data_IF_554715281489
#
_entry.id   IF_554715281489
#
_cell.length_a   1.000
_cell.length_b   1.000
_cell.length_c   1.000
_cell.angle_alpha   90.00
_cell.angle_beta   90.00
_cell.angle_gamma   90.00
#
_symmetry.space_group_name_H-M   'P 1'
#
loop_
_entity.id
_entity.type
_entity.pdbx_description
1 polymer ?
#
# COMPACT_ATOMS: atom_id res chain seq x y z
N UNK A 1 40.24 10.12 3.34
CA UNK A 1 41.12 11.26 2.43
C UNK A 1 39.81 12.25 1.39
N UNK A 2 38.89 11.40 0.63
CA UNK A 2 37.68 12.13 0.24
C UNK A 2 37.17 13.56 0.70
N UNK A 3 36.57 13.02 1.85
CA UNK A 3 35.82 13.72 3.01
C UNK A 3 36.82 14.81 3.48
N UNK A 4 37.62 15.14 3.64
CA UNK A 4 38.68 16.19 4.42
C UNK A 4 38.83 16.58 3.23
N UNK A 5 39.15 16.64 1.65
CA UNK A 5 39.35 16.81 0.51
C UNK A 5 38.05 17.93 0.16
N UNK A 6 37.11 17.21 0.37
CA UNK A 6 35.54 17.80 0.20
C UNK A 6 35.66 19.12 1.14
N UNK A 7 36.03 18.82 2.65
CA UNK A 7 35.46 19.77 3.73
C UNK A 7 36.45 20.88 3.51
N UNK A 8 37.73 20.98 2.83
CA UNK A 8 39.00 21.77 2.31
C UNK A 8 38.59 22.61 0.83
N UNK A 9 37.82 21.91 0.22
CA UNK A 9 37.00 22.26 -0.77
C UNK A 9 35.88 23.38 -0.39
N UNK A 10 34.72 23.01 0.52
CA UNK A 10 33.91 23.63 0.98
C UNK A 10 34.19 25.02 1.77
N UNK A 11 35.02 24.97 2.41
CA UNK A 11 35.96 26.08 3.38
C UNK A 11 36.32 26.86 2.14
N UNK A 12 36.53 26.54 1.23
CA UNK A 12 37.82 27.50 -0.18
C UNK A 12 36.42 28.04 -1.00
N UNK A 13 35.31 27.49 -0.86
CA UNK A 13 34.26 28.02 -1.51
C UNK A 13 33.33 28.68 -1.03
N UNK A 14 32.97 28.34 0.15
CA UNK A 14 32.28 29.99 1.35
C UNK A 14 33.22 31.17 1.33
N UNK A 15 34.79 30.64 1.41
CA UNK A 15 35.33 32.42 1.39
C UNK A 15 35.43 32.70 0.28
N UNK A 16 35.26 32.10 -1.15
CA UNK A 16 35.12 32.42 -2.41
C UNK A 16 33.81 33.26 -2.55
N UNK A 17 32.85 32.32 -2.21
CA UNK A 17 31.31 33.17 -2.26
C UNK A 17 31.26 34.50 -1.58
N UNK A 18 31.74 34.58 -0.12
CA UNK A 18 31.55 35.49 0.64
C UNK A 18 32.95 36.68 0.09
N UNK A 19 33.61 36.72 -0.26
CA UNK A 19 34.14 37.37 -1.34
C UNK A 19 33.77 38.35 -2.64
N UNK A 20 33.07 37.15 -3.31
CA UNK A 20 32.54 37.85 -4.66
C UNK A 20 30.82 38.56 -4.16
N UNK A 21 30.58 38.21 -3.27
CA UNK A 21 29.48 38.81 -2.64
C UNK A 21 30.02 40.47 -2.01
N UNK A 22 30.63 40.33 -1.52
CA UNK A 22 30.99 41.84 -0.61
C UNK A 22 31.81 42.41 -2.22
N UNK A 23 32.30 42.24 -3.34
CA UNK A 23 32.12 42.55 -4.47
C UNK A 23 31.25 43.32 -4.92
N UNK A 24 30.46 42.39 -5.17
CA UNK A 24 29.12 42.19 -6.02
C UNK A 24 28.10 43.53 -4.95
N UNK A 25 28.56 43.91 -3.93
CA UNK A 25 27.33 45.15 -3.29
C UNK A 25 26.51 43.76 -2.58
N UNK A 26 26.19 42.73 -2.46
CA UNK A 26 25.12 41.13 -2.27
C UNK A 26 25.55 41.41 -0.72
N UNK A 27 24.67 41.77 0.15
CA UNK A 27 24.64 41.29 2.14
C UNK A 27 24.51 40.04 1.94
N UNK A 28 24.85 39.52 2.75
CA UNK A 28 25.14 37.85 3.24
C UNK A 28 23.45 37.69 3.74
N UNK A 29 22.79 37.23 3.02
CA UNK A 29 21.80 36.49 3.47
C UNK A 29 21.63 36.35 5.27
N UNK A 30 22.38 35.68 5.95
CA UNK A 30 22.38 36.15 6.96
C UNK A 30 22.38 37.01 8.29
N UNK A 31 22.86 38.24 7.34
CA UNK A 31 23.19 39.47 7.89
C UNK A 31 22.06 40.84 7.09
N UNK A 32 21.26 40.19 6.54
CA UNK A 32 20.08 40.77 5.93
C UNK A 32 18.53 40.61 7.09
N UNK A 33 18.46 41.38 8.19
CA UNK A 33 16.83 40.77 8.71
C UNK A 33 16.00 41.16 7.50
N UNK A 34 14.96 40.00 8.02
CA UNK A 34 13.99 39.93 6.74
C UNK A 34 13.28 41.34 6.92
N UNK A 35 12.62 42.50 6.32
CA UNK A 35 12.40 43.64 6.19
C UNK A 35 11.11 43.30 6.41
N UNK A 36 10.11 44.32 7.48
CA UNK A 36 8.81 43.69 8.22
C UNK A 36 7.68 43.18 7.10
N UNK A 37 7.86 43.77 5.55
CA UNK A 37 6.87 43.36 4.51
C UNK A 37 6.97 42.12 3.90
N UNK A 38 8.28 41.54 4.16
CA UNK A 38 8.68 40.24 3.68
C UNK A 38 8.62 39.34 5.18
N UNK A 39 8.21 39.98 6.36
CA UNK A 39 7.84 38.82 7.39
C UNK A 39 6.45 38.96 7.62
N UNK A 40 5.94 39.85 7.26
CA UNK A 40 3.81 40.09 7.01
C UNK A 40 3.61 39.35 5.33
N UNK A 41 4.23 39.14 4.62
CA UNK A 41 4.24 38.07 3.33
C UNK A 41 4.21 36.92 3.94
N UNK A 42 5.71 36.29 5.05
CA UNK A 42 5.78 35.34 4.86
C UNK A 42 4.68 34.27 5.87
N UNK A 43 3.77 35.44 6.89
CA UNK A 43 2.97 35.45 7.65
C UNK A 43 1.58 34.91 7.29
N UNK A 44 1.07 35.78 6.38
CA UNK A 44 0.32 35.42 4.83
C UNK A 44 0.24 34.05 4.19
N UNK A 45 1.56 33.79 3.79
CA UNK A 45 1.57 32.54 2.90
C UNK A 45 1.43 31.76 4.28
N UNK A 46 1.96 31.14 5.18
CA UNK A 46 1.90 30.80 6.38
C UNK A 46 0.52 30.91 7.01
N UNK A 47 -0.18 31.43 6.65
CA UNK A 47 -1.91 31.09 7.02
C UNK A 47 -2.69 30.72 5.97
N UNK A 48 -1.94 31.30 4.63
CA UNK A 48 -2.83 30.67 3.45
C UNK A 48 -2.87 29.07 3.46
N UNK A 49 -1.55 28.53 3.70
CA UNK A 49 -1.07 27.12 4.00
C UNK A 49 -2.04 26.52 4.91
N UNK A 50 -1.88 27.08 6.03
CA UNK A 50 -2.48 26.56 7.40
C UNK A 50 -3.99 26.48 6.89
N UNK A 51 -4.38 27.15 6.08
CA UNK A 51 -6.05 26.77 5.72
C UNK A 51 -6.38 26.11 5.05
N UNK A 52 -5.78 25.87 3.58
CA UNK A 52 -5.40 24.58 2.70
C UNK A 52 -5.29 23.40 3.38
N UNK A 53 -4.53 23.20 4.34
CA UNK A 53 -4.04 22.09 5.27
C UNK A 53 -5.48 21.60 5.74
N UNK A 54 -5.91 22.51 6.23
CA UNK A 54 -6.76 22.04 7.25
C UNK A 54 -8.03 21.75 5.96
N UNK A 55 -8.44 22.09 5.15
CA UNK A 55 -9.49 21.86 4.21
C UNK A 55 -8.97 20.99 3.66
N UNK A 56 -7.86 20.17 3.54
CA UNK A 56 -7.30 18.68 2.73
C UNK A 56 -7.70 17.40 4.20
N UNK A 57 -7.55 18.35 5.51
CA UNK A 57 -7.84 17.33 6.69
C UNK A 57 -9.20 17.46 6.61
N UNK A 58 -10.20 18.23 6.70
CA UNK A 58 -11.54 17.52 6.22
C UNK A 58 -12.13 16.98 5.13
N UNK A 59 -11.38 16.99 4.26
CA UNK A 59 -11.59 16.23 2.95
C UNK A 59 -11.32 14.91 3.09
N UNK A 60 -10.11 15.10 3.65
CA UNK A 60 -9.52 13.02 4.30
C UNK A 60 -10.56 12.84 5.25
N UNK A 61 -10.62 13.41 6.36
CA UNK A 61 -12.20 12.78 6.98
C UNK A 61 -13.06 12.28 6.30
N UNK A 62 -13.55 13.36 5.40
CA UNK A 62 -14.64 13.01 4.59
C UNK A 62 -14.93 11.58 3.76
N UNK A 63 -13.66 11.49 3.43
CA UNK A 63 -13.23 10.63 2.26
C UNK A 63 -13.00 9.35 3.31
N UNK A 64 -12.39 9.22 4.36
CA UNK A 64 -12.08 7.99 5.33
C UNK A 64 -13.54 7.65 5.75
N UNK A 65 -14.42 8.40 6.35
CA UNK A 65 -16.02 8.06 6.60
C UNK A 65 -16.88 7.67 5.17
N UNK A 66 -16.93 8.09 4.34
CA UNK A 66 -16.94 7.46 2.89
C UNK A 66 -16.47 6.11 2.33
N UNK A 67 -15.15 5.85 3.17
CA UNK A 67 -14.77 4.75 2.52
C UNK A 67 -15.15 3.43 3.65
N UNK A 68 -15.72 3.95 4.66
CA UNK A 68 -16.07 2.64 5.99
C UNK A 68 -17.71 3.07 5.70
N UNK A 69 -18.40 3.52 5.80
CA UNK A 69 -19.49 3.41 5.62
C UNK A 69 -20.23 2.80 4.44
N UNK A 70 -19.58 3.32 2.98
CA UNK A 70 -20.49 2.61 2.02
C UNK A 70 -19.87 1.40 1.38
N UNK A 71 -18.81 0.86 2.22
CA UNK A 71 -18.26 -0.43 1.74
C UNK A 71 -17.54 -0.56 0.52
N UNK A 72 -17.00 0.59 -0.02
CA UNK A 72 -16.45 0.57 -1.45
C UNK A 72 -15.14 0.11 -1.36
N UNK A 73 -15.08 -0.91 -1.72
CA UNK A 73 -14.17 -1.97 -2.00
C UNK A 73 -13.90 -2.52 -3.48
N UNK A 74 -12.73 -1.52 -4.59
CA UNK A 74 -13.24 -2.15 -5.59
C UNK A 74 -12.10 -3.80 -5.72
N UNK A 75 -11.62 -4.22 -4.70
CA UNK A 75 -11.36 -5.66 -4.88
C UNK A 75 -12.34 -6.68 -5.24
N UNK A 76 -13.78 -5.96 -4.00
CA UNK A 76 -14.58 -6.91 -3.67
C UNK A 76 -15.37 -7.59 -4.91
N UNK A 77 -15.54 -8.87 -4.61
CA UNK A 77 -15.99 -9.47 -5.79
C UNK A 77 -16.82 -10.82 -4.64
N UNK A 78 -18.62 -10.99 -5.14
CA UNK A 78 -19.48 -12.11 -4.34
C UNK A 78 -18.69 -13.46 -4.41
N UNK A 79 -18.23 -13.99 -3.89
CA UNK A 79 -17.64 -15.61 -4.23
C UNK A 79 -18.28 -16.69 -3.50
N UNK A 80 -19.15 -17.45 -4.20
CA UNK A 80 -19.82 -18.95 -3.67
C UNK A 80 -18.81 -19.66 -3.76
N UNK A 81 -18.85 -20.89 -3.20
CA UNK A 81 -18.21 -22.33 -3.38
C UNK A 81 -19.10 -23.06 -3.38
N UNK A 82 -18.98 -23.75 -4.53
CA UNK A 82 -19.98 -25.35 -4.50
C UNK A 82 -19.65 -26.61 -3.60
N UNK A 83 -20.64 -27.25 -3.01
CA UNK A 83 -19.84 -28.61 -2.21
C UNK A 83 -19.59 -29.61 -3.04
N UNK A 84 -19.69 -29.72 -4.26
CA UNK A 84 -18.58 -30.90 -5.64
C UNK A 84 -17.53 -30.35 -5.50
N UNK A 85 -16.17 -30.93 -5.07
CA UNK A 85 -14.88 -30.65 -4.97
C UNK A 85 -13.87 -30.15 -6.82
N UNK A 86 -14.87 -30.86 -7.86
CA UNK A 86 -14.46 -30.64 -9.34
C UNK A 86 -15.08 -29.26 -10.00
N UNK A 87 -16.72 -29.20 -9.58
CA UNK A 87 -17.29 -27.78 -9.33
C UNK A 87 -16.54 -26.35 -9.07
N UNK A 88 -16.28 -27.07 -7.86
CA UNK A 88 -15.61 -26.11 -6.54
C UNK A 88 -14.49 -25.75 -7.11
N UNK A 89 -13.52 -26.60 -7.90
CA UNK A 89 -12.05 -26.35 -8.55
C UNK A 89 -12.22 -25.36 -9.23
N UNK A 90 -13.38 -25.70 -10.28
CA UNK A 90 -13.31 -24.99 -11.85
C UNK A 90 -14.02 -23.22 -11.38
N UNK A 91 -15.30 -23.22 -10.28
CA UNK A 91 -15.26 -22.10 -9.84
C UNK A 91 -14.03 -21.52 -9.11
N UNK A 92 -13.39 -21.67 -9.07
CA UNK A 92 -12.06 -21.26 -8.03
C UNK A 92 -11.37 -20.62 -9.28
N UNK A 93 -10.67 -21.84 -10.23
CA UNK A 93 -9.98 -21.51 -11.47
C UNK A 93 -10.29 -19.97 -12.33
N UNK A 94 -11.57 -19.79 -12.39
CA UNK A 94 -12.41 -19.21 -13.10
C UNK A 94 -12.01 -17.44 -13.04
N UNK A 95 -12.38 -17.46 -11.43
CA UNK A 95 -12.24 -16.20 -11.16
C UNK A 95 -10.76 -15.54 -10.87
N UNK A 96 -9.65 -16.21 -11.12
CA UNK A 96 -8.05 -16.12 -11.01
C UNK A 96 -7.71 -14.66 -12.02
N UNK A 97 -8.10 -14.79 -13.43
CA UNK A 97 -7.61 -14.13 -14.30
C UNK A 97 -8.43 -12.33 -13.58
N UNK A 98 -9.75 -12.22 -13.43
CA UNK A 98 -10.66 -11.39 -13.21
C UNK A 98 -10.14 -10.65 -11.73
N UNK A 99 -9.83 -11.56 -11.12
CA UNK A 99 -8.73 -10.92 -9.72
C UNK A 99 -7.73 -10.45 -9.79
N UNK A 100 -6.69 -11.23 -11.06
CA UNK A 100 -5.69 -10.37 -10.38
C UNK A 100 -5.86 -9.15 -11.46
N UNK A 101 -6.46 -8.96 -12.91
CA UNK A 101 -6.81 -8.01 -13.28
C UNK A 101 -6.99 -7.20 -12.61
N UNK A 102 -8.33 -6.95 -11.62
CA UNK A 102 -8.70 -5.81 -10.59
C UNK A 102 -7.75 -6.03 -9.50
N UNK A 103 -6.68 -6.67 -9.00
CA UNK A 103 -5.53 -6.01 -8.29
C UNK A 103 -4.60 -5.04 -9.11
N UNK A 104 -4.01 -5.45 -10.20
CA UNK A 104 -3.55 -4.58 -10.86
C UNK A 104 -3.63 -3.56 -10.83
N UNK A 105 -5.08 -3.51 -11.98
CA UNK A 105 -6.14 -2.09 -12.10
C UNK A 105 -5.78 -1.13 -10.31
N UNK A 106 -6.22 -1.85 -9.46
CA UNK A 106 -5.97 -0.88 -7.85
C UNK A 106 -4.65 -0.54 -7.75
N UNK A 107 -3.84 -1.38 -7.82
CA UNK A 107 -2.42 -1.37 -7.65
C UNK A 107 -2.10 0.21 -8.49
N UNK A 108 -1.90 0.16 -9.75
CA UNK A 108 -1.53 1.10 -10.44
C UNK A 108 -2.55 2.63 -10.00
N UNK A 109 -3.87 2.46 -10.14
CA UNK A 109 -4.81 3.82 -9.29
C UNK A 109 -3.70 4.26 -7.96
N UNK A 110 -3.86 3.09 -7.28
CA UNK A 110 -3.25 3.38 -5.52
C UNK A 110 -1.81 3.91 -5.61
N UNK A 111 -0.92 3.64 -6.54
CA UNK A 111 0.39 3.62 -6.93
C UNK A 111 0.66 5.10 -7.67
N UNK A 112 -0.71 5.45 -8.01
CA UNK A 112 -0.02 6.50 -9.29
C UNK A 112 0.68 7.69 -8.91
N UNK A 113 0.48 8.04 -7.80
CA UNK A 113 1.05 9.32 -7.01
C UNK A 113 2.09 9.37 -5.77
N UNK A 114 2.29 7.58 -6.04
CA UNK A 114 3.17 7.44 -5.28
C UNK A 114 5.16 7.93 -5.70
N UNK A 115 5.62 8.50 -5.04
CA UNK A 115 6.70 9.48 -5.44
C UNK A 115 8.04 8.23 -5.38
N UNK A 116 7.92 7.06 -4.91
CA UNK A 116 8.60 6.28 -5.03
C UNK A 116 7.84 4.22 -4.51
N UNK A 117 7.77 4.12 -5.70
CA UNK A 117 6.77 3.01 -6.23
C UNK A 117 7.37 1.71 -5.22
N UNK A 118 8.71 1.64 -5.24
CA UNK A 118 9.26 0.80 -4.93
C UNK A 118 9.20 0.55 -3.15
N UNK A 119 9.11 1.68 -2.68
CA UNK A 119 9.51 1.76 -0.71
C UNK A 119 8.16 0.73 -0.81
N UNK A 120 8.45 -0.21 0.45
CA UNK A 120 7.95 -0.70 1.41
C UNK A 120 6.78 0.15 2.27
N UNK A 121 5.79 -0.41 1.34
CA UNK A 121 4.50 -0.15 2.63
C UNK A 121 3.48 -0.75 2.72
N UNK A 122 2.49 -0.38 4.09
CA UNK A 122 1.66 -1.30 4.25
C UNK A 122 0.74 -0.60 4.81
N UNK A 123 -0.68 -0.58 4.29
CA UNK A 123 -2.22 -0.06 4.60
C UNK A 123 -3.24 -1.40 4.94
N UNK A 124 -3.89 -1.40 5.63
CA UNK A 124 -5.08 -1.80 6.01
C UNK A 124 -6.16 -0.67 6.21
N UNK A 125 -7.31 -1.31 5.93
CA UNK A 125 -8.59 0.00 6.33
C UNK A 125 -9.94 -1.04 6.36
N UNK A 126 -10.13 -1.45 7.91
CA UNK A 126 -11.57 -1.79 7.97
C UNK A 126 -12.12 -1.03 9.28
N UNK A 127 -13.58 -1.63 9.37
CA UNK A 127 -14.61 -1.17 9.90
C UNK A 127 -15.12 -2.35 10.06
N UNK A 128 -15.95 -2.52 11.20
CA UNK A 128 -17.00 -3.50 11.95
C UNK A 128 -18.38 -2.61 11.13
N UNK A 129 -18.82 -3.77 10.58
CA UNK A 129 -20.59 -3.38 10.28
C UNK A 129 -21.34 -3.97 11.51
N UNK A 130 -22.80 -3.59 11.48
CA UNK A 130 -23.75 -3.47 12.45
C UNK A 130 -23.92 -4.65 12.67
N UNK A 131 -23.88 -5.82 11.53
CA UNK A 131 -23.93 -7.77 11.83
C UNK A 131 -22.92 -7.81 12.86
N UNK A 132 -21.58 -6.96 13.21
CA UNK A 132 -20.89 -8.02 13.25
C UNK A 132 -19.17 -8.69 12.98
N UNK A 133 -19.47 -7.97 11.99
CA UNK A 133 -18.85 -8.58 10.54
C UNK A 133 -17.34 -7.74 10.84
N UNK A 134 -16.38 -7.98 10.61
CA UNK A 134 -14.99 -7.02 10.09
C UNK A 134 -14.88 -7.75 8.60
N UNK A 135 -15.00 -5.97 8.57
CA UNK A 135 -14.65 -6.16 6.80
C UNK A 135 -12.89 -5.18 6.58
N UNK A 136 -12.16 -5.43 5.89
CA UNK A 136 -11.01 -4.92 5.75
C UNK A 136 -10.34 -5.08 4.58
N UNK A 137 -9.67 -3.82 3.74
CA UNK A 137 -8.81 -3.67 2.75
C UNK A 137 -7.44 -3.91 3.15
N UNK A 138 -6.25 -4.63 2.49
CA UNK A 138 -5.45 -4.31 2.55
C UNK A 138 -4.49 -4.34 1.36
N UNK A 139 -3.98 -3.35 1.31
CA UNK A 139 -2.83 -2.83 0.51
C UNK A 139 -1.20 -3.10 1.10
N UNK A 140 -0.51 -3.74 0.06
CA UNK A 140 0.98 -4.76 0.97
C UNK A 140 2.30 -4.19 -0.46
N UNK A 141 3.12 -3.73 -0.10
CA UNK A 141 3.89 -3.64 -1.14
C UNK A 141 5.37 -3.77 0.06
N UNK A 142 6.11 -5.50 -0.36
CA UNK A 142 6.99 -5.91 0.53
C UNK A 142 8.44 -5.70 -0.93
N UNK A 143 9.44 -5.34 -0.08
CA UNK A 143 10.86 -6.10 -0.90
C UNK A 143 11.23 -6.99 -0.35
N UNK A 144 12.11 -7.83 -0.90
CA UNK A 144 12.78 -9.02 0.05
C UNK A 144 14.39 -8.85 -0.56
N UNK A 145 15.11 -8.64 0.62
CA UNK A 145 16.41 -8.38 0.87
C UNK A 145 17.08 -9.80 0.77
N UNK A 146 18.01 -9.89 0.23
CA UNK A 146 18.81 -10.62 0.41
C UNK A 146 18.57 -12.51 -0.71
N UNK A 147 18.06 -12.18 -0.99
CA UNK A 147 16.85 -13.05 -2.46
C UNK A 147 17.57 -12.91 -3.83
N UNK A 148 18.07 -13.92 -4.81
CA UNK A 148 18.33 -13.89 -5.71
C UNK A 148 17.41 -12.52 -6.85
N UNK A 149 16.17 -13.70 -6.71
CA UNK A 149 14.67 -12.66 -7.65
C UNK A 149 13.91 -12.76 -6.85
N UNK A 150 12.65 -11.85 -7.34
CA UNK A 150 11.27 -12.17 -6.86
C UNK A 150 10.86 -13.47 -7.41
N UNK A 151 11.18 -14.11 -8.90
CA UNK A 151 10.69 -15.34 -9.18
C UNK A 151 11.41 -16.50 -8.01
N UNK A 152 12.62 -16.80 -7.73
CA UNK A 152 13.17 -17.65 -6.36
C UNK A 152 11.59 -17.59 -5.24
N UNK A 153 11.40 -16.47 -4.91
CA UNK A 153 10.33 -16.27 -3.66
C UNK A 153 9.13 -16.67 -4.26
N UNK A 154 8.91 -16.53 -5.43
CA UNK A 154 7.41 -17.18 -6.67
C UNK A 154 7.56 -18.55 -6.45
N UNK A 155 8.50 -18.89 -6.93
CA UNK A 155 8.87 -20.45 -7.02
C UNK A 155 8.69 -21.29 -5.50
N UNK A 156 8.91 -20.76 -4.42
CA UNK A 156 9.17 -21.34 -3.25
C UNK A 156 7.59 -20.93 -2.99
N UNK A 157 6.85 -20.56 -3.43
CA UNK A 157 4.66 -20.72 -2.87
C UNK A 157 4.30 -21.92 -3.15
N UNK A 158 4.64 -22.51 -4.43
CA UNK A 158 3.87 -23.34 -5.28
C UNK A 158 4.79 -23.90 -6.61
N UNK A 159 5.25 -25.11 -6.51
CA UNK A 159 5.65 -25.31 -7.95
C UNK A 159 4.83 -25.88 -8.98
N UNK A 160 3.44 -25.25 -9.05
CA UNK A 160 2.50 -25.31 -9.80
C UNK A 160 2.36 -24.09 -10.89
N UNK A 161 2.38 -24.36 -12.40
CA UNK A 161 2.29 -23.34 -13.36
C UNK A 161 1.10 -22.13 -13.01
N UNK A 162 0.09 -22.72 -12.01
CA UNK A 162 -0.96 -21.92 -12.02
C UNK A 162 -1.17 -21.64 -10.41
N UNK A 163 -0.53 -21.19 -9.29
CA UNK A 163 -0.52 -21.16 -7.69
C UNK A 163 -1.76 -20.18 -7.42
N UNK A 164 -2.61 -21.10 -6.27
CA UNK A 164 -3.72 -20.58 -5.69
C UNK A 164 -3.80 -21.46 -4.36
N UNK A 165 -4.03 -20.28 -3.44
CA UNK A 165 -3.94 -21.13 -2.20
C UNK A 165 -5.83 -20.56 -1.70
N UNK A 166 -6.64 -21.73 -1.38
CA UNK A 166 -7.93 -21.72 -0.48
C UNK A 166 -7.37 -21.66 0.69
N UNK A 167 -7.60 -20.67 1.69
CA UNK A 167 -7.76 -21.25 3.33
C UNK A 167 -8.70 -21.05 4.21
N UNK A 168 -8.60 -21.59 4.98
CA UNK A 168 -9.59 -21.44 6.16
C UNK A 168 -9.19 -21.17 8.03
N UNK A 169 -9.17 -19.83 8.68
CA UNK A 169 -8.36 -19.78 9.94
C UNK A 169 -9.50 -18.98 11.10
N UNK A 170 -9.54 -19.83 12.05
CA UNK A 170 -10.32 -19.30 13.14
C UNK A 170 -9.00 -18.77 14.34
N UNK A 171 -9.29 -17.33 14.47
CA UNK A 171 -8.35 -16.79 15.21
C UNK A 171 -8.75 -15.53 15.93
N UNK A 172 -8.16 -15.26 17.00
CA UNK A 172 -9.00 -13.68 18.01
C UNK A 172 -7.55 -12.63 17.95
N UNK A 173 -9.06 -12.05 17.84
CA UNK A 173 -7.83 -10.33 17.61
C UNK A 173 -7.74 -10.14 18.49
N UNK A 174 -6.96 -8.87 19.02
CA UNK A 174 -6.49 -8.37 19.90
C UNK A 174 -7.42 -8.11 20.71
N UNK A 175 -8.34 -7.68 20.39
CA UNK A 175 -9.69 -7.03 21.08
C UNK A 175 -10.39 -8.02 21.81
N UNK A 176 -10.30 -9.28 21.70
CA UNK A 176 -10.96 -10.60 22.28
C UNK A 176 -11.89 -11.14 20.88
N UNK A 177 -12.21 -10.64 20.01
CA UNK A 177 -13.18 -11.21 19.04
C UNK A 177 -12.60 -12.52 18.36
N UNK A 178 -13.34 -12.99 18.19
CA UNK A 178 -13.20 -14.55 17.46
C UNK A 178 -13.57 -14.27 16.25
N UNK A 179 -12.61 -14.57 15.32
CA UNK A 179 -12.91 -14.40 14.07
C UNK A 179 -12.70 -15.51 12.70
N UNK A 180 -13.75 -15.76 11.70
CA UNK A 180 -13.10 -16.67 11.04
C UNK A 180 -12.52 -16.18 9.59
N UNK A 181 -11.45 -16.25 9.25
CA UNK A 181 -11.30 -15.88 7.67
C UNK A 181 -10.93 -17.11 6.66
N UNK A 182 -11.70 -17.25 5.69
CA UNK A 182 -11.92 -18.08 4.59
C UNK A 182 -12.14 -17.30 3.16
N UNK A 183 -11.03 -17.52 2.92
CA UNK A 183 -10.49 -16.60 1.82
C UNK A 183 -9.32 -17.46 0.12
N UNK A 184 -9.53 -17.10 -0.68
CA UNK A 184 -8.60 -17.62 -1.99
C UNK A 184 -7.69 -16.62 -2.38
N UNK A 185 -6.55 -16.74 -2.23
CA UNK A 185 -5.32 -16.42 -2.63
C UNK A 185 -5.08 -16.44 -3.87
N UNK A 186 -4.82 -15.55 -5.06
CA UNK A 186 -4.35 -15.56 -6.37
C UNK A 186 -2.93 -15.67 -6.65
N UNK A 187 -2.05 -15.91 -7.11
CA UNK A 187 -0.67 -15.52 -7.35
C UNK A 187 -0.16 -15.43 -8.81
N UNK A 188 0.16 -14.53 -8.99
CA UNK A 188 0.65 -14.26 -10.46
C UNK A 188 2.38 -13.30 -10.83
N UNK A 189 3.16 -14.23 -10.98
CA UNK A 189 4.25 -13.13 -11.50
C UNK A 189 4.51 -12.87 -12.92
N UNK A 190 5.03 -12.09 -13.06
CA UNK A 190 5.29 -10.82 -13.57
C UNK A 190 6.87 -10.40 -14.10
N UNK A 191 6.97 -10.94 -15.54
CA UNK A 191 8.63 -10.64 -15.87
C UNK A 191 8.90 -9.50 -16.73
N UNK A 192 8.03 -8.65 -16.53
CA UNK A 192 8.35 -7.30 -17.80
C UNK A 192 9.26 -6.49 -17.31
N UNK A 193 9.77 -6.72 -18.62
CA UNK A 193 11.83 -5.95 -19.03
C UNK A 193 10.90 -4.37 -19.35
N UNK A 194 10.26 -3.58 -19.25
CA UNK A 194 9.89 -2.30 -19.64
C UNK A 194 10.53 -1.57 -19.02
N UNK A 195 9.62 -1.57 -17.95
CA UNK A 195 10.29 -0.59 -16.35
C UNK A 195 10.69 -0.38 -15.33
N UNK A 196 10.06 -1.84 -14.68
CA UNK A 196 9.98 -2.00 -12.93
C UNK A 196 10.75 -2.79 -12.84
N UNK A 197 11.27 -3.64 -13.36
CA UNK A 197 11.89 -5.15 -13.25
C UNK A 197 10.47 -5.80 -12.24
N UNK A 198 11.35 -7.22 -12.48
CA UNK A 198 9.98 -8.90 -12.18
C UNK A 198 9.42 -8.12 -11.14
N UNK A 199 8.44 -8.47 -11.25
CA UNK A 199 7.66 -8.26 -9.73
C UNK A 199 6.54 -9.41 -9.51
N UNK A 200 5.60 -9.68 -8.75
CA UNK A 200 4.89 -10.36 -8.27
C UNK A 200 3.80 -9.69 -7.80
N UNK A 201 2.22 -9.87 -7.94
CA UNK A 201 1.23 -9.73 -7.49
C UNK A 201 0.23 -10.90 -6.83
N UNK A 202 -0.24 -10.72 -5.26
CA UNK A 202 -0.88 -11.67 -5.16
C UNK A 202 -2.49 -10.73 -4.41
N UNK A 203 -3.34 -11.60 -4.76
CA UNK A 203 -4.50 -11.15 -4.54
C UNK A 203 -5.28 -11.59 -3.50
N UNK A 204 -5.77 -11.51 -2.62
CA UNK A 204 -7.02 -12.06 -1.52
C UNK A 204 -8.22 -11.76 -1.87
N UNK A 205 -9.24 -12.66 -1.87
CA UNK A 205 -10.81 -12.66 -1.68
C UNK A 205 -11.26 -13.72 -1.41
N UNK A 206 -12.23 -12.99 0.12
CA UNK A 206 -13.07 -13.25 0.90
C UNK A 206 -13.94 -14.34 0.66
N UNK A 207 -14.75 -15.36 0.73
CA UNK A 207 -15.59 -16.77 0.51
C UNK A 207 -16.87 -15.87 0.72
N UNK A 208 -17.57 -15.87 0.31
CA UNK A 208 -19.04 -14.72 0.84
C UNK A 208 -19.90 -16.00 1.10
N UNK A 209 -19.92 -17.35 0.71
CA UNK A 209 -20.85 -18.92 0.80
C UNK A 209 -19.76 -19.73 0.39
N UNK A 210 -20.02 -20.45 1.08
CA UNK A 210 -19.08 -21.83 0.85
C UNK A 210 -20.23 -22.94 1.74
N UNK A 211 -20.65 -24.03 0.43
CA UNK A 211 -21.42 -25.28 0.82
C UNK A 211 -20.93 -26.06 0.75
N UNK A 212 -19.62 -26.36 0.95
CA UNK A 212 -18.85 -27.39 1.37
C UNK A 212 -19.19 -27.23 3.30
N UNK A 213 -18.70 -26.30 3.42
CA UNK A 213 -18.32 -25.92 4.90
C UNK A 213 -19.23 -24.42 5.32
N UNK A 214 -20.50 -24.12 5.18
CA UNK A 214 -21.37 -23.15 5.11
C UNK A 214 -20.80 -22.79 6.98
N UNK A 215 -20.93 -21.21 6.57
CA UNK A 215 -20.82 -20.24 7.86
C UNK A 215 -21.52 -20.90 9.11
N UNK A 216 -21.38 -21.22 10.00
CA UNK A 216 -22.21 -21.89 11.27
C UNK A 216 -22.66 -20.25 12.05
N UNK A 217 -23.68 -20.44 12.50
CA UNK A 217 -23.93 -19.26 13.91
C UNK A 217 -23.14 -19.76 15.17
N UNK A 218 -22.00 -20.08 14.92
CA UNK A 218 -21.56 -20.36 16.69
C UNK A 218 -21.50 -18.29 16.89
N UNK A 219 -22.33 -18.33 18.52
CA UNK A 219 -22.63 -17.53 18.92
C UNK A 219 -21.63 -16.15 18.92
N UNK A 220 -20.04 -16.56 19.21
CA UNK A 220 -19.14 -15.91 19.26
C UNK A 220 -18.25 -15.87 17.73
N UNK A 221 -18.30 -16.64 17.26
CA UNK A 221 -17.63 -16.45 16.08
C UNK A 221 -18.09 -15.97 14.53
N UNK A 222 -17.69 -14.80 14.76
CA UNK A 222 -17.78 -13.58 13.56
C UNK A 222 -16.98 -14.01 12.32
N UNK A 223 -17.45 -13.49 10.69
CA UNK A 223 -16.70 -13.73 9.62
C UNK A 223 -16.24 -12.57 9.68
N UNK A 224 -14.40 -12.82 9.37
CA UNK A 224 -13.77 -11.45 9.04
C UNK A 224 -13.67 -11.92 7.49
N UNK A 225 -13.96 -10.48 6.56
CA UNK A 225 -13.57 -10.55 5.38
C UNK A 225 -12.60 -9.50 4.60
N UNK A 226 -11.47 -10.43 4.65
CA UNK A 226 -10.38 -9.46 4.46
C UNK A 226 -10.01 -9.48 1.88
N UNK A 227 -10.69 -8.37 2.14
CA UNK A 227 -9.81 -8.37 0.87
C UNK A 227 -8.33 -7.09 0.55
N UNK A 228 -7.84 -8.46 -0.19
CA UNK A 228 -6.50 -7.72 0.18
C UNK A 228 -5.47 -7.81 -1.63
N UNK A 229 -4.60 -6.59 -1.60
CA UNK A 229 -3.47 -7.12 -2.90
C UNK A 229 -2.13 -6.18 -1.93
N UNK A 230 -1.18 -7.91 -2.46
CA UNK A 230 0.07 -7.83 -1.73
C UNK A 230 0.64 -7.91 -3.29
N UNK A 231 1.70 -6.43 -3.28
CA UNK A 231 2.35 -6.57 -4.57
C UNK A 231 4.27 -6.74 -3.94
N UNK A 232 5.31 -7.61 -4.33
CA UNK A 232 6.02 -7.88 -4.15
C UNK A 232 6.93 -7.59 -5.58
N UNK A 233 8.57 -6.43 -5.13
CA UNK A 233 9.27 -6.02 -5.71
C UNK A 233 10.46 -6.99 -5.69
N UNK A 234 11.38 -6.70 -6.21
CA UNK A 234 12.90 -7.15 -5.66
C UNK A 234 13.75 -5.59 -6.55
N UNK A 235 14.27 -5.07 -5.68
CA UNK A 235 14.96 -3.73 -5.52
C UNK A 235 16.58 -4.37 -5.26
N UNK A 236 17.30 -4.94 -5.74
CA UNK A 236 18.95 -5.18 -5.36
C UNK A 236 19.78 -4.20 -5.89
N UNK A 237 20.31 -3.57 -4.58
CA UNK A 237 21.57 -3.04 -4.74
C UNK A 237 21.89 -3.19 -3.42
#
# INVERSE_FOLDING_TARGET
EEKKQLLKELVFLEARVALLRQEAGIPDPKDVAPTEHQVEENRQLKDMIQVQQNAMAVAQSVLAEFSTLRGYNPLKTFIQLSKDPVTRRSEVCALKHDQLERAKQFLKQRMHLVTNPNRPFHKEAGYLTDEGHYIATKLDVHQFVGVKSVKQVFDALDNSTNPMLHHRLVTMLSNGLIVEKNAIKFFQFFDDEEEEGPYDIMAASPVDEDELYPYHEISDLRPFRLNGVTHTLHVSR
#
